data_IF_512986994151
#
_entry.id   IF_512986994151
#
_cell.length_a   1.000
_cell.length_b   1.000
_cell.length_c   1.000
_cell.angle_alpha   90.00
_cell.angle_beta   90.00
_cell.angle_gamma   90.00
#
_symmetry.space_group_name_H-M   'P 1'
#
loop_
_entity.id
_entity.type
_entity.pdbx_description
1 polymer ?
#
# COMPACT_ATOMS: atom_id res chain seq x y z
N UNK A 1 5.08 5.99 12.08
CA UNK A 1 5.11 6.91 10.91
C UNK A 1 3.48 6.83 10.62
N UNK A 2 2.76 8.28 10.07
CA UNK A 2 1.29 8.01 10.04
C UNK A 2 1.28 7.90 8.33
N UNK A 3 -0.02 7.15 8.27
CA UNK A 3 -0.54 6.73 6.73
C UNK A 3 -0.43 7.90 5.70
N UNK A 4 0.26 7.23 4.49
CA UNK A 4 0.09 8.28 3.60
C UNK A 4 -0.82 8.15 2.65
N UNK A 5 -1.47 6.98 2.24
CA UNK A 5 -2.81 6.79 1.35
C UNK A 5 -2.88 5.10 1.86
N UNK A 6 -4.02 5.47 1.29
CA UNK A 6 -5.04 3.66 1.22
C UNK A 6 -4.89 2.86 -0.15
N UNK A 7 -4.86 2.02 -0.63
CA UNK A 7 -4.82 1.46 -1.66
C UNK A 7 -5.31 0.04 -2.00
N UNK A 8 -6.58 0.39 -3.01
CA UNK A 8 -7.29 -0.41 -3.48
C UNK A 8 -7.13 -1.03 -4.70
N UNK A 9 -7.88 -2.31 -4.65
CA UNK A 9 -7.61 -3.39 -6.19
C UNK A 9 -5.55 -3.43 -5.81
N UNK A 10 -5.27 -3.25 -4.87
CA UNK A 10 -3.93 -3.68 -4.97
C UNK A 10 -2.61 -4.52 -5.75
N UNK A 11 -2.30 -4.43 -5.93
CA UNK A 11 -1.49 -6.20 -7.13
C UNK A 11 0.47 -5.95 -6.15
N UNK A 12 0.19 -6.94 -5.91
CA UNK A 12 1.65 -7.16 -5.78
C UNK A 12 2.81 -7.07 -7.34
N UNK A 13 3.80 -5.88 -7.47
CA UNK A 13 4.55 -6.48 -9.00
C UNK A 13 6.14 -5.59 -8.25
N UNK A 14 6.93 -7.14 -7.74
CA UNK A 14 7.95 -6.54 -6.95
C UNK A 14 8.83 -5.73 -7.89
N UNK A 15 9.90 -4.75 -6.94
CA UNK A 15 9.64 -4.24 -5.65
C UNK A 15 8.88 -3.49 -5.13
N UNK A 16 7.77 -3.36 -6.03
CA UNK A 16 6.82 -2.59 -5.69
C UNK A 16 5.65 -2.57 -5.29
N UNK A 17 4.15 -1.87 -5.60
CA UNK A 17 2.56 -2.08 -5.67
C UNK A 17 2.87 -1.42 -6.38
N UNK A 18 1.27 -1.56 -7.28
CA UNK A 18 0.49 -0.94 -7.70
C UNK A 18 -1.14 -0.97 -7.05
N UNK A 19 -1.52 -0.15 -7.40
CA UNK A 19 -3.64 -0.10 -7.25
C UNK A 19 -3.99 1.46 -7.41
N UNK A 20 -5.21 1.33 -6.85
CA UNK A 20 -5.77 2.90 -6.56
C UNK A 20 -5.71 3.54 -5.69
N UNK A 21 -5.18 4.64 -5.54
CA UNK A 21 -5.08 5.37 -4.30
C UNK A 21 -6.11 6.47 -3.82
N UNK A 22 -6.54 6.41 -2.88
CA UNK A 22 -7.18 7.51 -1.99
C UNK A 22 -6.77 7.77 -0.68
N UNK A 23 -7.42 9.02 -0.56
CA UNK A 23 -6.85 9.96 0.90
C UNK A 23 -5.49 10.28 1.13
N UNK A 24 -4.79 10.72 -0.41
CA UNK A 24 -3.34 10.89 -0.55
C UNK A 24 -2.99 12.04 0.45
N UNK A 25 -1.95 11.73 1.64
CA UNK A 25 -2.44 13.23 2.80
C UNK A 25 -0.61 14.01 2.22
N UNK A 26 -0.29 13.80 0.92
CA UNK A 26 0.77 14.39 0.80
C UNK A 26 0.27 15.29 -0.85
N UNK A 27 -0.30 15.00 -0.76
CA UNK A 27 -1.41 15.85 -1.79
C UNK A 27 -0.56 15.55 -3.80
N UNK A 28 0.01 14.34 -3.55
CA UNK A 28 0.48 13.97 -4.55
C UNK A 28 -0.32 13.16 -5.90
N UNK A 29 -1.16 12.50 -5.36
CA UNK A 29 -2.46 12.09 -6.42
C UNK A 29 -3.75 12.68 -6.29
N UNK A 30 -4.51 12.13 -7.23
CA UNK A 30 -6.15 12.48 -7.39
C UNK A 30 -6.35 11.39 -6.61
N UNK A 31 -7.69 11.56 -6.27
CA UNK A 31 -8.44 10.12 -5.34
C UNK A 31 -8.67 9.35 -6.55
N UNK A 32 -9.00 8.16 -6.72
CA UNK A 32 -9.17 7.30 -7.42
C UNK A 32 -7.61 7.03 -8.82
N UNK A 33 -6.83 7.99 -8.43
CA UNK A 33 -5.71 7.45 -9.45
C UNK A 33 -5.31 6.15 -9.84
N UNK A 34 -4.70 5.69 -10.52
CA UNK A 34 -3.86 4.41 -10.82
C UNK A 34 -2.73 4.83 -10.40
N UNK A 35 -1.89 4.06 -9.28
CA UNK A 35 -0.05 4.50 -9.00
C UNK A 35 0.54 3.48 -9.19
N UNK A 36 2.19 3.78 -8.80
CA UNK A 36 3.00 2.67 -8.52
C UNK A 36 3.92 3.63 -7.20
N UNK A 37 4.25 2.77 -6.58
CA UNK A 37 4.74 2.65 -5.02
C UNK A 37 6.31 3.08 -5.97
N UNK A 38 6.98 3.82 -4.80
CA UNK A 38 8.83 3.58 -5.00
C UNK A 38 8.86 2.22 -4.26
N UNK A 39 9.88 1.74 -4.60
CA UNK A 39 10.54 0.12 -4.35
C UNK A 39 10.19 0.29 -2.65
N UNK A 40 9.76 -1.07 -2.52
CA UNK A 40 9.17 -1.28 -0.67
C UNK A 40 10.21 -1.49 -0.07
N UNK A 41 10.39 -1.38 1.14
CA UNK A 41 11.46 -1.83 1.88
C UNK A 41 10.76 -2.72 3.44
N UNK A 42 9.53 -2.30 3.39
CA UNK A 42 9.03 -3.52 4.63
C UNK A 42 7.64 -3.42 4.23
N UNK A 43 7.53 -4.81 5.18
CA UNK A 43 5.47 -5.20 5.12
C UNK A 43 5.24 -5.17 6.52
N UNK A 44 4.48 -5.04 6.98
CA UNK A 44 3.60 -4.99 8.67
C UNK A 44 2.29 -5.25 7.95
N UNK A 45 1.43 -6.24 9.30
CA UNK A 45 0.35 -6.60 9.55
C UNK A 45 0.01 -6.15 10.44
N UNK A 46 -1.11 -5.51 10.70
CA UNK A 46 -2.12 -4.67 11.52
C UNK A 46 -3.43 -5.03 11.58
N UNK A 47 -4.09 -5.74 12.42
CA UNK A 47 -5.19 -6.09 12.62
C UNK A 47 -6.78 -6.79 11.23
N UNK A 48 -5.49 -7.66 10.18
CA UNK A 48 -6.17 -7.50 8.89
C UNK A 48 -5.74 -7.18 7.63
N UNK A 49 -4.94 -6.02 7.88
CA UNK A 49 -4.35 -4.96 6.89
C UNK A 49 -2.80 -5.02 6.84
N UNK A 50 -2.59 -5.25 5.51
CA UNK A 50 -0.94 -5.63 5.28
C UNK A 50 -0.47 -3.53 4.70
N UNK A 51 0.52 -3.19 5.45
CA UNK A 51 0.93 -1.83 5.26
C UNK A 51 2.16 -2.04 4.92
N UNK A 52 2.13 -1.45 3.87
CA UNK A 52 3.84 -0.98 3.19
C UNK A 52 4.30 0.08 3.11
N UNK A 53 5.81 0.33 3.61
CA UNK A 53 7.01 1.15 3.91
C UNK A 53 7.21 1.08 2.60
N UNK A 54 8.12 2.24 1.86
CA UNK A 54 9.05 2.48 1.05
C UNK A 54 9.82 3.38 0.85
N UNK A 55 10.60 3.33 0.07
CA UNK A 55 12.12 4.08 0.49
C UNK A 55 11.80 5.15 0.17
N UNK A 56 10.81 5.81 -0.25
CA UNK A 56 10.28 7.03 -0.44
C UNK A 56 10.01 7.93 1.02
N UNK A 57 9.73 7.07 2.24
CA UNK A 57 9.20 7.39 3.11
C UNK A 57 7.81 7.16 3.78
N UNK A 58 6.64 6.99 2.27
CA UNK A 58 5.41 6.67 2.24
C UNK A 58 5.30 5.29 3.03
N UNK A 59 3.57 5.12 3.83
CA UNK A 59 3.97 4.22 4.15
C UNK A 59 1.64 4.14 3.66
N UNK A 60 1.68 3.17 2.91
CA UNK A 60 0.22 3.09 2.10
C UNK A 60 -0.22 1.62 3.19
N UNK A 61 -1.55 1.86 2.64
CA UNK A 61 -2.60 0.51 3.52
C UNK A 61 -3.26 0.16 2.64
N UNK A 62 -3.17 -1.38 2.21
CA UNK A 62 -4.19 -1.81 1.49
C UNK A 62 -5.37 -2.05 1.76
N UNK A 63 -6.58 -1.80 1.35
CA UNK A 63 -7.55 -2.04 1.80
C UNK A 63 -8.75 -2.71 1.06
N UNK A 64 -9.55 -3.47 0.98
CA UNK A 64 -10.47 -4.04 -0.12
C UNK A 64 -12.22 -3.74 0.45
N UNK A 65 -12.93 -4.07 -0.49
CA UNK A 65 -14.59 -3.63 -0.41
C UNK A 65 -14.84 -4.83 0.47
N UNK A 66 -14.09 -5.85 1.19
CA UNK A 66 -14.78 -7.00 1.79
C UNK A 66 -14.35 -6.52 3.60
N UNK A 67 -14.84 -7.06 4.37
CA UNK A 67 -15.21 -6.66 5.84
C UNK A 67 -13.32 -8.01 6.22
N UNK A 68 -12.83 -7.15 6.77
CA UNK A 68 -11.72 -7.75 7.51
C UNK A 68 -10.60 -7.64 7.25
N UNK A 69 -11.02 -6.65 5.87
CA UNK A 69 -9.56 -5.99 5.95
C UNK A 69 -9.05 -6.29 4.31
N UNK A 70 -7.80 -5.62 3.52
CA UNK A 70 -6.99 -5.74 2.71
C UNK A 70 -5.71 -6.46 2.57
N UNK A 71 -5.81 -7.54 2.70
CA UNK A 71 -4.23 -8.75 2.96
C UNK A 71 -3.50 -8.50 1.25
N UNK A 72 -2.62 -8.26 1.13
CA UNK A 72 -1.59 -8.56 -0.39
C UNK A 72 -0.73 -9.60 -0.01
N UNK A 73 -0.79 -11.06 -0.21
CA UNK A 73 -0.23 -12.14 0.19
C UNK A 73 0.91 -11.65 -0.60
N UNK A 74 2.22 -11.34 -0.13
CA UNK A 74 3.43 -11.38 -0.97
C UNK A 74 4.59 -12.62 -0.70
N UNK A 75 4.94 -13.29 -1.27
CA UNK A 75 5.29 -14.62 -1.39
C UNK A 75 7.23 -14.46 -1.39
N UNK A 76 7.79 -13.14 -0.56
CA UNK A 76 8.70 -12.72 -0.81
C UNK A 76 8.47 -12.14 0.65
N UNK A 77 10.26 -12.15 1.34
CA UNK A 77 10.70 -11.45 2.46
C UNK A 77 10.96 -10.53 2.09
N UNK A 78 10.83 -8.76 2.83
CA UNK A 78 11.90 -7.84 2.82
C UNK A 78 11.95 -8.10 3.79
N UNK A 79 13.47 -7.20 3.90
CA UNK A 79 14.53 -7.02 5.04
C UNK A 79 14.31 -5.96 5.69
#
# INVERSE_FOLDING_TARGET
MPITAFLFAAVDSPPVIMGTIYGDTAGRFREGASMRTSRITSVSFIDGYSLFQTVAGSLYVVVSWAIGGGNLYMNRIYH
#
